data_IF_525500703371
#
_entry.id   IF_525500703371
#
_cell.length_a   1.000
_cell.length_b   1.000
_cell.length_c   1.000
_cell.angle_alpha   90.00
_cell.angle_beta   90.00
_cell.angle_gamma   90.00
#
_symmetry.space_group_name_H-M   'P 1'
#
loop_
_entity.id
_entity.type
_entity.pdbx_description
1 polymer ?
#
# COMPACT_ATOMS: atom_id res chain seq x y z
N UNK A 1 -3.30 -51.97 -23.12
CA UNK A 1 -2.47 -50.64 -21.93
C UNK A 1 -2.45 -49.36 -23.04
N UNK A 2 -3.58 -48.49 -22.80
CA UNK A 2 -3.48 -47.22 -22.98
C UNK A 2 -2.58 -46.60 -22.47
N UNK A 3 -1.68 -45.47 -22.29
CA UNK A 3 -1.67 -43.91 -21.64
C UNK A 3 -0.81 -43.13 -22.80
N UNK A 4 -2.15 -42.50 -23.71
CA UNK A 4 -2.29 -41.37 -23.90
C UNK A 4 -1.60 -40.16 -23.13
N UNK A 5 -1.07 -39.30 -23.44
CA UNK A 5 -0.48 -38.10 -22.60
C UNK A 5 -0.10 -37.07 -24.15
N UNK A 6 -0.91 -36.16 -24.72
CA UNK A 6 -0.94 -35.52 -25.55
C UNK A 6 0.12 -34.71 -25.44
N UNK A 7 0.62 -34.13 -26.26
CA UNK A 7 1.61 -33.35 -26.98
C UNK A 7 0.74 -31.96 -26.77
N UNK A 8 0.99 -30.88 -25.38
CA UNK A 8 0.74 -29.91 -26.06
C UNK A 8 1.81 -28.98 -26.24
N UNK A 9 0.95 -28.56 -27.80
CA UNK A 9 1.23 -27.41 -28.64
C UNK A 9 1.21 -26.36 -27.59
N UNK A 10 2.13 -25.22 -26.85
CA UNK A 10 1.63 -23.88 -26.77
C UNK A 10 1.89 -23.16 -28.17
N UNK A 11 1.24 -22.57 -28.53
CA UNK A 11 1.07 -21.31 -29.39
C UNK A 11 1.05 -20.72 -29.13
N UNK A 12 2.39 -19.98 -28.98
CA UNK A 12 2.64 -18.69 -28.53
C UNK A 12 2.11 -17.45 -30.02
N UNK A 13 0.94 -16.81 -29.24
CA UNK A 13 0.51 -15.79 -30.26
C UNK A 13 0.66 -14.64 -29.52
N UNK A 14 1.50 -13.79 -30.38
CA UNK A 14 2.30 -12.52 -29.78
C UNK A 14 0.68 -11.71 -30.20
N UNK A 15 0.08 -11.29 -29.44
CA UNK A 15 -1.10 -10.38 -29.73
C UNK A 15 -0.22 -8.88 -28.64
N UNK A 16 -0.22 -7.74 -29.70
CA UNK A 16 0.40 -6.48 -29.28
C UNK A 16 -0.53 -5.84 -28.54
N UNK A 17 -0.36 -5.05 -27.47
CA UNK A 17 -0.86 -4.45 -26.06
C UNK A 17 -1.48 -5.32 -25.11
N UNK A 18 -0.46 -5.02 -24.46
CA UNK A 18 -0.45 -4.68 -22.66
C UNK A 18 -1.43 -5.68 -21.65
N UNK A 19 -2.03 -6.89 -21.96
CA UNK A 19 -2.38 -7.57 -20.94
C UNK A 19 -1.78 -8.91 -20.28
N UNK A 20 -1.45 -8.45 -19.28
CA UNK A 20 -0.73 -8.83 -18.23
C UNK A 20 -1.34 -10.31 -18.06
N UNK A 21 -0.97 -11.61 -18.08
CA UNK A 21 -1.22 -13.25 -18.23
C UNK A 21 -1.55 -13.68 -16.78
N UNK A 22 -2.80 -13.49 -16.30
CA UNK A 22 -2.83 -14.13 -14.65
C UNK A 22 -3.78 -15.65 -15.42
N UNK A 23 -2.89 -16.80 -14.92
CA UNK A 23 -3.50 -18.16 -15.03
C UNK A 23 -4.39 -18.26 -13.53
N UNK A 24 -5.91 -18.02 -13.52
CA UNK A 24 -6.92 -17.80 -11.96
C UNK A 24 -7.08 -18.85 -11.78
N UNK A 25 -7.33 -19.20 -10.57
CA UNK A 25 -7.50 -20.53 -9.89
C UNK A 25 -9.24 -20.23 -9.96
N UNK A 26 -10.13 -20.95 -9.69
CA UNK A 26 -11.36 -21.11 -9.61
C UNK A 26 -12.23 -19.92 -8.92
N UNK A 27 -11.44 -19.21 -7.98
CA UNK A 27 -12.18 -18.64 -6.65
C UNK A 27 -11.79 -17.14 -7.05
N UNK A 28 -11.37 -16.62 -8.21
CA UNK A 28 -10.53 -15.70 -8.25
C UNK A 28 -11.18 -14.59 -9.38
N UNK A 29 -12.24 -14.75 -9.45
CA UNK A 29 -13.03 -14.33 -10.36
C UNK A 29 -13.43 -12.48 -10.24
N UNK A 30 -13.96 -12.74 -8.71
CA UNK A 30 -14.19 -11.09 -8.69
C UNK A 30 -13.37 -10.37 -8.26
N UNK A 31 -11.81 -11.00 -8.08
CA UNK A 31 -10.66 -9.91 -8.19
C UNK A 31 -10.17 -9.40 -9.56
N UNK A 32 -10.12 -10.10 -10.45
CA UNK A 32 -9.98 -9.45 -11.39
C UNK A 32 -10.97 -8.75 -12.69
N UNK A 33 -12.72 -8.77 -12.44
CA UNK A 33 -13.37 -7.76 -12.20
C UNK A 33 -13.06 -6.65 -11.97
N UNK A 34 -12.73 -6.31 -10.42
CA UNK A 34 -12.42 -5.34 -9.58
C UNK A 34 -11.34 -4.66 -10.40
N UNK A 35 -10.39 -5.44 -10.80
CA UNK A 35 -9.19 -4.64 -11.19
C UNK A 35 -9.33 -4.35 -12.63
N UNK A 36 -10.23 -4.66 -13.32
CA UNK A 36 -10.55 -4.25 -14.54
C UNK A 36 -11.88 -2.89 -14.74
N UNK A 37 -12.03 -2.82 -13.46
CA UNK A 37 -13.27 -1.82 -13.30
C UNK A 37 -12.32 0.03 -13.16
N UNK A 38 -10.68 -0.69 -12.75
CA UNK A 38 -10.22 0.77 -11.85
C UNK A 38 -8.66 1.67 -12.57
N UNK A 39 -9.32 0.76 -13.90
CA UNK A 39 -7.90 1.71 -14.92
C UNK A 39 -8.80 3.31 -15.23
N UNK A 40 -9.74 3.33 -15.42
CA UNK A 40 -10.20 4.79 -15.84
C UNK A 40 -10.63 5.92 -15.41
N UNK A 41 -10.27 5.95 -13.61
CA UNK A 41 -10.49 7.31 -13.44
C UNK A 41 -8.73 7.87 -12.47
N UNK A 42 -8.14 8.33 -13.25
CA UNK A 42 -7.05 9.26 -12.88
C UNK A 42 -6.97 10.40 -13.69
N UNK A 43 -7.90 11.10 -12.89
CA UNK A 43 -8.07 12.43 -13.55
C UNK A 43 -8.39 13.35 -12.34
N UNK A 44 -6.72 14.06 -11.88
CA UNK A 44 -5.92 15.36 -11.14
C UNK A 44 -7.49 16.15 -10.24
N UNK A 45 -7.48 15.46 -9.07
CA UNK A 45 -8.36 16.20 -7.70
C UNK A 45 -8.37 15.59 -6.93
N UNK A 46 -7.51 14.74 -6.56
CA UNK A 46 -8.10 13.47 -5.45
C UNK A 46 -6.85 14.06 -3.69
N UNK A 47 -6.41 15.18 -3.77
CA UNK A 47 -5.65 15.27 -2.86
C UNK A 47 -6.41 15.63 -1.47
N UNK A 48 -7.81 16.32 -1.88
CA UNK A 48 -8.89 16.86 -0.92
C UNK A 48 -9.87 16.01 -0.08
N UNK A 49 -10.03 14.46 -1.10
CA UNK A 49 -11.22 13.87 -1.01
C UNK A 49 -11.26 12.90 -0.37
N UNK A 50 -9.80 12.14 0.29
CA UNK A 50 -9.64 10.84 0.64
C UNK A 50 -9.16 11.71 2.17
N UNK A 51 -9.36 13.25 2.40
CA UNK A 51 -8.66 13.60 3.59
C UNK A 51 -9.64 13.82 4.75
N UNK A 52 -10.98 13.98 3.74
CA UNK A 52 -12.42 14.32 4.66
C UNK A 52 -13.36 13.30 5.01
N UNK A 53 -13.07 12.01 4.05
CA UNK A 53 -13.76 10.92 4.29
C UNK A 53 -13.34 10.06 5.81
N UNK A 54 -12.05 10.42 6.25
CA UNK A 54 -11.60 9.10 7.59
C UNK A 54 -11.62 10.05 8.79
N UNK A 55 -11.51 11.96 8.55
CA UNK A 55 -11.71 12.41 9.90
C UNK A 55 -13.28 12.52 10.05
N UNK A 56 -14.50 12.08 9.13
CA UNK A 56 -16.05 12.22 9.35
C UNK A 56 -15.92 11.24 10.23
N UNK A 57 -15.59 9.92 9.88
CA UNK A 57 -15.78 8.96 10.26
C UNK A 57 -15.55 9.00 12.04
N UNK A 58 -14.18 9.87 12.62
CA UNK A 58 -14.13 10.17 14.10
C UNK A 58 -14.89 11.00 14.51
N UNK A 59 -15.53 12.02 13.80
CA UNK A 59 -16.51 12.43 14.62
C UNK A 59 -17.73 12.30 14.97
N UNK A 60 -18.46 11.17 14.08
CA UNK A 60 -19.71 10.37 14.39
C UNK A 60 -19.23 9.36 14.96
N UNK A 61 -18.50 9.42 15.80
CA UNK A 61 -18.31 7.91 17.07
C UNK A 61 -18.46 8.57 18.03
N UNK A 62 -18.47 8.14 19.53
CA UNK A 62 -18.81 8.44 21.00
C UNK A 62 -17.59 8.60 21.83
N UNK A 63 -16.43 9.33 21.26
CA UNK A 63 -15.29 9.57 21.82
C UNK A 63 -15.45 10.50 22.58
N UNK A 64 -14.97 10.86 23.78
CA UNK A 64 -14.68 12.68 24.75
C UNK A 64 -14.11 13.39 23.55
N UNK A 65 -14.28 14.44 23.47
CA UNK A 65 -14.01 15.46 22.87
C UNK A 65 -12.22 15.28 22.20
N UNK A 66 -11.57 15.23 23.53
CA UNK A 66 -9.91 15.64 23.54
C UNK A 66 -9.47 14.20 22.86
N UNK A 67 -10.37 12.60 22.95
CA UNK A 67 -9.90 12.00 22.21
C UNK A 67 -10.02 11.56 20.58
N UNK A 68 -10.87 12.79 20.28
CA UNK A 68 -11.80 12.47 19.15
C UNK A 68 -10.21 13.41 18.07
N UNK A 69 -9.55 14.52 18.92
CA UNK A 69 -8.69 15.94 18.53
C UNK A 69 -7.81 15.03 18.38
N UNK A 70 -7.33 14.19 19.53
CA UNK A 70 -6.24 13.06 18.81
C UNK A 70 -5.89 12.16 18.21
N UNK A 71 -7.29 12.06 17.66
CA UNK A 71 -7.11 10.83 16.89
C UNK A 71 -7.00 11.00 15.23
N UNK A 72 -7.71 12.32 15.72
CA UNK A 72 -7.34 12.97 14.01
C UNK A 72 -5.78 13.58 14.13
N UNK A 73 -5.43 14.58 14.68
CA UNK A 73 -3.98 14.64 14.53
C UNK A 73 -3.07 13.65 14.46
N UNK A 74 -3.40 12.47 15.35
CA UNK A 74 -2.42 11.24 14.67
C UNK A 74 -2.76 10.86 13.39
N UNK A 75 -4.15 10.76 12.30
CA UNK A 75 -4.42 10.27 11.24
C UNK A 75 -4.02 11.51 10.45
N UNK A 76 -4.02 12.72 10.83
CA UNK A 76 -3.43 13.76 9.90
C UNK A 76 -1.59 13.53 9.64
N UNK A 77 -1.08 13.19 11.06
CA UNK A 77 0.32 13.39 11.18
C UNK A 77 0.67 11.79 9.86
N UNK A 78 0.16 11.06 10.52
CA UNK A 78 0.42 9.73 9.54
C UNK A 78 0.40 9.41 8.08
N UNK A 79 -0.61 10.62 7.81
CA UNK A 79 -1.19 10.64 6.35
C UNK A 79 -0.09 11.33 5.86
N UNK A 80 0.75 12.43 6.24
CA UNK A 80 1.50 13.91 5.84
C UNK A 80 2.97 12.80 6.08
N UNK A 81 3.12 12.26 6.97
CA UNK A 81 4.86 11.56 7.56
C UNK A 81 4.43 10.17 5.79
N UNK A 82 3.67 9.65 5.66
CA UNK A 82 3.22 8.70 4.62
C UNK A 82 3.70 9.25 3.34
N UNK A 83 3.24 10.10 2.56
CA UNK A 83 3.55 11.07 1.55
C UNK A 83 5.11 11.92 1.17
N UNK A 84 5.31 12.08 2.67
CA UNK A 84 6.91 12.49 2.64
C UNK A 84 7.42 11.17 2.50
N UNK A 85 7.52 10.55 2.86
CA UNK A 85 8.27 8.92 2.69
C UNK A 85 8.37 8.34 1.53
N UNK A 86 7.41 8.23 1.01
CA UNK A 86 6.91 7.89 0.00
C UNK A 86 7.88 9.12 -1.23
N UNK A 87 7.56 10.08 -0.73
CA UNK A 87 7.80 11.51 -1.90
C UNK A 87 9.57 11.04 -2.52
N UNK A 88 10.40 11.20 -1.01
CA UNK A 88 11.68 10.90 -0.78
C UNK A 88 12.38 9.21 -1.94
N UNK A 89 11.56 8.16 -1.96
CA UNK A 89 12.13 7.30 -2.54
C UNK A 89 11.40 6.21 -3.81
N UNK A 90 10.77 7.45 -4.68
CA UNK A 90 9.78 7.51 -5.81
C UNK A 90 8.87 6.30 -5.72
N UNK A 91 8.04 6.37 -4.39
CA UNK A 91 6.91 5.64 -4.25
C UNK A 91 7.40 3.66 -4.12
N UNK A 92 8.40 3.80 -4.17
CA UNK A 92 9.41 2.24 -3.87
C UNK A 92 9.71 1.71 -2.73
N UNK A 93 9.70 0.76 -2.64
CA UNK A 93 10.42 0.08 -1.25
C UNK A 93 11.58 -0.02 -1.69
N UNK A 94 12.19 0.60 -0.48
CA UNK A 94 13.56 0.54 -0.57
C UNK A 94 14.72 -0.77 -0.71
N UNK A 95 14.21 -1.68 -0.30
CA UNK A 95 14.70 -2.98 -0.35
C UNK A 95 14.23 -3.67 -1.85
N UNK A 96 12.82 -3.56 -1.94
CA UNK A 96 12.22 -4.83 -3.52
C UNK A 96 12.72 -3.63 -4.71
N UNK A 97 12.23 -2.43 -4.45
CA UNK A 97 11.75 -2.08 -5.81
C UNK A 97 10.45 -1.85 -6.04
N UNK A 98 9.83 -2.21 -5.81
CA UNK A 98 8.09 -2.28 -6.01
C UNK A 98 7.61 -1.15 -5.48
N UNK A 99 6.74 -0.63 -6.17
CA UNK A 99 6.02 0.44 -5.76
C UNK A 99 4.68 -0.39 -5.06
N UNK A 100 3.58 -1.89 -5.19
CA UNK A 100 2.79 -2.23 -4.82
C UNK A 100 2.83 -2.73 -3.44
N UNK A 101 2.04 -2.63 -2.50
CA UNK A 101 2.00 -2.61 -1.04
C UNK A 101 2.95 -2.57 -0.05
N UNK A 102 3.18 -1.06 -0.42
CA UNK A 102 4.35 -0.03 -0.15
C UNK A 102 3.86 0.40 1.40
N UNK A 103 4.23 0.41 2.55
CA UNK A 103 4.07 0.78 4.10
C UNK A 103 5.40 1.86 4.13
N UNK A 104 4.88 3.02 5.02
CA UNK A 104 6.14 3.84 5.45
C UNK A 104 6.12 3.68 7.17
N UNK A 105 7.02 2.87 6.86
CA UNK A 105 7.99 2.40 8.10
C UNK A 105 9.01 3.67 9.11
N UNK A 106 8.31 3.48 10.42
CA UNK A 106 9.41 4.51 11.06
C UNK A 106 10.62 3.81 11.38
N UNK A 107 12.25 4.74 11.42
CA UNK A 107 13.44 3.80 11.64
C UNK A 107 13.71 3.96 13.02
N UNK A 108 13.23 5.11 13.82
CA UNK A 108 13.12 5.38 15.05
C UNK A 108 11.68 5.07 15.31
N UNK A 109 11.20 3.77 16.07
CA UNK A 109 9.52 3.61 16.73
C UNK A 109 9.02 5.14 17.34
N UNK A 110 7.55 4.57 16.82
CA UNK A 110 7.08 5.61 17.50
C UNK A 110 6.45 5.99 18.48
N UNK A 111 6.61 5.19 19.40
CA UNK A 111 7.04 5.58 20.90
C UNK A 111 7.99 6.32 21.43
N UNK A 112 9.20 6.60 20.55
CA UNK A 112 10.48 6.84 21.17
C UNK A 112 10.91 8.18 20.38
N UNK A 113 10.17 8.60 19.44
CA UNK A 113 10.51 9.95 18.91
C UNK A 113 9.54 10.97 19.67
N UNK A 114 9.80 12.26 19.40
CA UNK A 114 9.47 13.35 19.66
C UNK A 114 8.14 13.89 18.48
N UNK A 115 7.63 14.56 18.64
CA UNK A 115 6.73 15.35 17.58
C UNK A 115 6.83 15.14 16.41
N UNK A 116 8.45 16.21 16.32
CA UNK A 116 8.81 16.70 15.16
C UNK A 116 9.32 15.67 14.05
N UNK A 117 9.78 14.21 15.22
CA UNK A 117 10.29 13.09 14.35
C UNK A 117 9.67 12.10 13.93
N UNK A 118 7.93 12.79 14.54
CA UNK A 118 7.14 11.38 14.39
C UNK A 118 6.52 11.44 12.88
N UNK A 119 6.69 13.08 12.35
CA UNK A 119 6.45 13.40 10.81
C UNK A 119 7.33 13.92 10.10
N UNK A 120 8.63 13.65 10.40
CA UNK A 120 9.96 13.41 9.68
C UNK A 120 10.25 12.62 8.73
N UNK A 121 9.81 12.81 7.26
CA UNK A 121 10.19 12.22 6.38
C UNK A 121 11.58 11.55 6.47
N UNK A 122 12.53 11.68 6.64
CA UNK A 122 13.80 11.03 7.03
C UNK A 122 13.82 10.01 8.17
N UNK A 123 12.98 10.02 9.28
CA UNK A 123 12.87 9.23 9.95
C UNK A 123 12.14 8.10 9.20
N UNK A 124 11.81 7.17 8.04
CA UNK A 124 10.54 7.04 7.58
C UNK A 124 11.57 5.61 6.63
N UNK A 125 10.74 4.48 6.16
CA UNK A 125 11.55 3.65 5.17
C UNK A 125 10.57 3.52 4.40
N UNK A 126 10.45 3.04 3.02
CA UNK A 126 9.44 2.31 2.37
C UNK A 126 9.65 0.97 2.37
N UNK A 127 8.87 0.18 3.23
CA UNK A 127 8.44 -1.46 2.79
C UNK A 127 7.80 -2.22 2.85
N UNK A 128 7.25 -3.40 1.93
CA UNK A 128 6.69 -4.25 2.09
C UNK A 128 6.30 -4.43 3.04
N UNK A 129 5.18 -4.89 3.10
CA UNK A 129 4.47 -5.26 4.55
C UNK A 129 4.91 -6.63 5.38
N UNK A 130 5.52 -7.35 4.41
CA UNK A 130 6.69 -8.77 5.01
C UNK A 130 7.66 -8.11 5.71
N UNK A 131 8.73 -6.91 5.00
CA UNK A 131 9.96 -6.19 5.39
C UNK A 131 9.55 -5.94 6.42
N UNK A 132 8.45 -4.65 6.48
CA UNK A 132 8.04 -4.13 7.72
C UNK A 132 7.47 -4.41 9.04
N UNK A 133 7.13 -6.11 9.08
CA UNK A 133 6.68 -6.51 10.08
C UNK A 133 7.89 -7.35 10.64
N UNK A 134 8.73 -7.29 9.68
CA UNK A 134 10.32 -8.03 10.23
C UNK A 134 11.27 -6.74 10.98
N UNK A 135 11.13 -5.56 10.12
CA UNK A 135 12.29 -4.60 10.63
C UNK A 135 11.60 -4.06 12.24
N UNK A 136 10.14 -3.88 12.31
CA UNK A 136 9.78 -3.40 12.96
C UNK A 136 9.96 -4.22 14.78
N UNK A 137 9.71 -5.82 14.16
CA UNK A 137 10.15 -6.79 15.05
C UNK A 137 11.30 -6.99 15.47
N UNK A 138 12.46 -5.80 15.41
CA UNK A 138 13.76 -5.67 15.30
C UNK A 138 14.78 -7.86 14.74
N UNK A 139 13.84 -8.57 14.31
CA UNK A 139 14.00 -9.77 13.55
C UNK A 139 15.37 -9.56 12.09
N UNK A 140 14.98 -8.28 11.08
CA UNK A 140 15.70 -7.82 10.78
C UNK A 140 16.56 -6.22 10.59
N UNK A 141 17.80 -6.46 9.98
CA UNK A 141 18.39 -4.78 9.76
C UNK A 141 18.64 -4.19 8.89
N UNK A 142 18.13 -3.34 8.24
CA UNK A 142 18.15 -2.39 6.84
C UNK A 142 19.19 -0.99 6.98
#
# INVERSE_FOLDING_TARGET
MELSRRSNNVDIVHSSLGKRFYRAAPATYGLIEWLDTSEEQTGDSQLSVEFEGDVRGILQGEPTSTTKEQLILARVGQGQFRKGVLALWNDRCAVTGTTFAVRASHIKPWRDCSDDERIDPNNGLPLVATLDALFDSYLILI
#
